data_IF_596698684876
#
_entry.id   IF_596698684876
#
_cell.length_a   1.000
_cell.length_b   1.000
_cell.length_c   1.000
_cell.angle_alpha   90.00
_cell.angle_beta   90.00
_cell.angle_gamma   90.00
#
_symmetry.space_group_name_H-M   'P 1'
#
loop_
_entity.id
_entity.type
_entity.pdbx_description
1 polymer ?
#
# COMPACT_ATOMS: atom_id res chain seq x y z
N UNK A 1 0.99 4.71 -12.36
CA UNK A 1 1.85 4.10 -13.30
C UNK A 1 3.13 4.94 -12.67
N UNK A 2 3.43 6.32 -12.42
CA UNK A 2 5.08 7.08 -12.29
C UNK A 2 5.69 6.15 -10.96
N UNK A 3 4.97 5.54 -9.91
CA UNK A 3 5.77 5.29 -8.66
C UNK A 3 6.07 3.59 -9.33
N UNK A 4 4.98 3.10 -10.20
CA UNK A 4 5.64 1.60 -10.79
C UNK A 4 6.40 1.52 -11.69
N UNK A 5 6.46 2.67 -12.87
CA UNK A 5 7.69 2.59 -13.89
C UNK A 5 9.03 2.93 -13.13
N UNK A 6 9.34 3.83 -12.27
CA UNK A 6 10.24 4.23 -11.01
C UNK A 6 10.67 2.84 -10.42
N UNK A 7 10.07 1.81 -10.11
CA UNK A 7 10.25 0.86 -9.10
C UNK A 7 10.45 0.10 -10.12
N UNK A 8 10.30 -0.05 -11.34
CA UNK A 8 10.83 -1.41 -12.37
C UNK A 8 12.00 -0.94 -13.19
N UNK A 9 11.84 0.83 -12.90
CA UNK A 9 13.19 1.29 -13.21
C UNK A 9 14.89 0.72 -12.58
N UNK A 10 14.59 1.02 -11.07
CA UNK A 10 14.71 0.36 -10.37
C UNK A 10 15.62 -0.77 -10.26
N UNK A 11 14.55 -2.11 -10.38
CA UNK A 11 14.61 -2.88 -10.09
C UNK A 11 15.42 -3.70 -11.39
N UNK A 12 15.54 -3.38 -13.15
CA UNK A 12 15.94 -3.38 -13.88
C UNK A 12 17.28 -3.14 -13.72
N UNK A 13 17.61 -1.92 -13.30
CA UNK A 13 19.15 -1.52 -13.15
C UNK A 13 19.94 -2.36 -12.64
N UNK A 14 19.38 -2.68 -10.97
CA UNK A 14 20.17 -3.38 -9.64
C UNK A 14 19.85 -4.96 -9.87
N UNK A 15 18.84 -5.45 -10.82
CA UNK A 15 18.58 -7.07 -10.63
C UNK A 15 19.52 -8.10 -10.72
N UNK A 16 21.10 -7.52 -11.34
CA UNK A 16 22.37 -8.34 -11.69
C UNK A 16 23.38 -7.82 -11.19
N UNK A 17 23.36 -6.52 -9.56
CA UNK A 17 24.22 -6.24 -9.46
C UNK A 17 24.21 -7.04 -8.11
N UNK A 18 25.50 -7.09 -7.69
CA UNK A 18 26.42 -8.11 -6.33
C UNK A 18 25.99 -7.22 -5.17
N UNK A 19 25.22 -6.37 -4.89
CA UNK A 19 24.81 -5.60 -3.61
C UNK A 19 24.16 -5.98 -2.62
N UNK A 20 23.83 -7.27 -2.71
CA UNK A 20 23.32 -7.87 -1.79
C UNK A 20 22.10 -7.20 -0.89
N UNK A 21 21.83 -7.25 0.30
CA UNK A 21 20.86 -6.28 1.04
C UNK A 21 20.92 -5.11 0.67
N UNK A 22 21.43 -4.34 0.34
CA UNK A 22 21.54 -2.67 -0.21
C UNK A 22 20.28 -2.77 -1.55
N UNK A 23 20.50 -3.67 -2.49
CA UNK A 23 19.78 -4.08 -3.01
C UNK A 23 18.28 -4.03 -2.36
N UNK A 24 18.02 -4.86 -1.70
CA UNK A 24 16.69 -5.00 -0.78
C UNK A 24 16.60 -3.87 -0.51
N UNK A 25 17.32 -3.40 0.70
CA UNK A 25 16.65 -1.73 1.00
C UNK A 25 16.67 -0.81 -0.03
N UNK A 26 16.99 -0.52 -1.06
CA UNK A 26 16.20 0.29 -2.44
C UNK A 26 15.17 -0.53 -3.10
N UNK A 27 14.75 -1.19 -3.23
CA UNK A 27 14.12 -2.04 -3.74
C UNK A 27 12.40 -1.62 -2.47
N UNK A 28 12.90 -2.24 -1.06
CA UNK A 28 11.47 -1.33 -0.03
C UNK A 28 11.60 -0.05 0.41
N UNK A 29 12.52 0.89 -0.04
CA UNK A 29 12.27 2.02 0.60
C UNK A 29 11.92 2.58 -0.45
N UNK A 30 11.87 2.49 -2.46
CA UNK A 30 11.16 3.29 -2.77
C UNK A 30 9.78 4.15 -2.92
N UNK A 31 9.34 2.95 -2.86
CA UNK A 31 7.97 3.39 -2.98
C UNK A 31 7.53 4.37 -2.17
N UNK A 32 8.34 4.34 -0.24
CA UNK A 32 8.15 5.37 0.22
C UNK A 32 8.99 6.98 0.10
N UNK A 33 9.86 6.70 -0.71
CA UNK A 33 10.70 7.83 -1.19
C UNK A 33 9.92 8.26 -1.73
N UNK A 34 9.13 7.73 -3.10
CA UNK A 34 8.52 8.58 -4.27
C UNK A 34 7.57 9.41 -4.21
N UNK A 35 6.66 8.40 -2.76
CA UNK A 35 5.84 9.10 -2.59
C UNK A 35 5.72 10.44 -0.89
N UNK A 36 6.74 10.66 -0.97
CA UNK A 36 7.34 11.36 0.17
C UNK A 36 6.95 11.20 1.41
N UNK A 37 6.82 9.62 1.86
CA UNK A 37 6.74 9.04 2.93
C UNK A 37 5.06 9.35 3.50
N UNK A 38 4.06 10.00 2.72
CA UNK A 38 2.97 10.20 2.85
C UNK A 38 2.14 9.02 3.69
N UNK A 39 2.10 8.28 2.85
CA UNK A 39 1.63 6.52 2.70
C UNK A 39 1.60 6.02 4.06
N UNK A 40 3.08 6.58 4.36
CA UNK A 40 3.77 5.72 5.63
C UNK A 40 3.33 6.55 7.11
N UNK A 41 3.24 7.43 6.90
CA UNK A 41 2.65 9.09 7.49
C UNK A 41 1.42 7.60 8.36
N UNK A 42 0.57 8.05 7.30
CA UNK A 42 -1.00 7.82 7.84
C UNK A 42 -0.97 5.55 7.85
N UNK A 43 0.23 5.02 7.67
CA UNK A 43 0.71 3.76 7.88
C UNK A 43 0.71 3.61 9.91
N UNK A 44 1.70 4.60 10.00
CA UNK A 44 2.22 4.80 11.62
C UNK A 44 1.33 5.08 12.49
N UNK A 45 0.47 6.19 11.70
CA UNK A 45 -1.04 6.82 12.22
C UNK A 45 -1.94 5.74 13.19
N UNK A 46 -2.46 5.16 11.82
CA UNK A 46 -3.31 3.74 12.05
C UNK A 46 -2.32 2.88 13.06
N UNK A 47 -1.45 2.62 13.23
CA UNK A 47 -1.21 1.21 14.07
C UNK A 47 -0.92 1.94 15.09
N UNK A 48 -0.39 3.17 15.64
CA UNK A 48 -0.54 4.16 16.72
C UNK A 48 -2.06 4.22 17.26
N UNK A 49 -2.83 4.44 17.04
CA UNK A 49 -4.33 5.06 16.88
C UNK A 49 -4.84 3.04 17.38
N UNK A 50 -4.95 2.20 16.70
CA UNK A 50 -5.37 1.42 16.73
C UNK A 50 -4.55 0.00 17.66
N UNK A 51 -3.44 0.18 18.11
CA UNK A 51 -2.63 -0.70 18.60
C UNK A 51 -2.73 -0.38 20.38
N UNK A 52 -3.15 0.90 20.47
CA UNK A 52 -3.24 1.46 21.86
C UNK A 52 -4.44 0.26 22.16
N UNK A 53 -5.51 -0.15 21.97
CA UNK A 53 -6.38 -0.55 22.29
C UNK A 53 -7.45 0.66 23.24
N UNK A 54 -7.48 1.61 23.01
CA UNK A 54 -8.10 2.50 23.56
C UNK A 54 -9.57 2.51 23.19
N UNK A 55 -10.19 3.38 23.64
CA UNK A 55 -11.76 3.08 23.07
C UNK A 55 -11.81 3.99 21.58
N UNK A 56 -13.00 3.78 20.98
CA UNK A 56 -12.84 4.56 19.41
C UNK A 56 -12.46 6.20 19.55
N UNK A 57 -13.18 7.00 20.85
CA UNK A 57 -13.23 8.33 20.82
C UNK A 57 -11.49 9.24 20.75
N UNK A 58 -10.96 7.86 21.65
CA UNK A 58 -9.43 7.68 22.13
C UNK A 58 -8.91 7.54 20.84
N UNK A 59 -9.24 6.62 20.10
CA UNK A 59 -7.88 6.15 18.55
C UNK A 59 -8.32 7.15 17.74
N UNK A 60 -9.44 7.91 17.46
CA UNK A 60 -9.65 8.85 16.62
C UNK A 60 -8.96 10.36 17.02
N UNK A 61 -8.50 10.38 18.32
CA UNK A 61 -7.93 11.35 19.28
C UNK A 61 -5.99 11.44 18.54
N UNK A 62 -6.18 9.74 18.64
CA UNK A 62 -4.54 9.67 18.70
C UNK A 62 -4.39 9.63 17.21
N UNK A 63 -5.13 9.25 16.40
CA UNK A 63 -5.09 9.41 14.84
C UNK A 63 -4.89 11.05 14.16
N UNK A 64 -4.88 11.95 15.04
CA UNK A 64 -4.80 13.29 14.63
C UNK A 64 -3.90 14.04 15.59
N UNK A 65 -3.07 13.29 16.42
CA UNK A 65 -2.42 13.34 16.91
C UNK A 65 -0.81 13.58 16.26
N UNK A 66 0.27 15.17 15.97
CA UNK A 66 1.38 15.15 15.48
C UNK A 66 2.32 14.49 16.16
N UNK A 67 1.83 14.01 17.24
CA UNK A 67 3.26 12.72 18.28
C UNK A 67 2.76 11.32 17.84
N UNK A 68 4.55 10.92 17.34
CA UNK A 68 4.79 9.84 16.74
C UNK A 68 4.78 9.00 18.46
N UNK A 69 3.64 7.85 18.78
CA UNK A 69 3.89 7.25 19.72
C UNK A 69 4.89 5.73 19.76
N UNK A 70 4.59 4.94 20.13
CA UNK A 70 5.41 4.03 20.80
C UNK A 70 4.89 2.74 19.30
N UNK A 71 3.40 2.42 19.55
CA UNK A 71 3.02 1.60 18.29
C UNK A 71 2.95 1.99 17.10
N UNK A 72 3.46 3.30 16.51
CA UNK A 72 3.78 4.02 15.35
C UNK A 72 5.32 3.29 14.96
N UNK A 73 6.31 3.64 16.05
CA UNK A 73 7.72 3.11 16.11
C UNK A 73 8.03 1.66 15.82
N UNK A 74 7.00 0.80 16.29
CA UNK A 74 7.41 -0.78 16.59
C UNK A 74 6.86 -1.03 15.24
N UNK A 75 5.52 -0.24 14.48
CA UNK A 75 5.02 -0.92 13.34
C UNK A 75 5.98 -1.02 12.48
N UNK A 76 6.10 0.42 12.22
CA UNK A 76 7.04 0.48 11.23
C UNK A 76 7.97 0.08 11.22
N UNK A 77 9.18 0.05 12.44
CA UNK A 77 9.97 -1.47 12.94
C UNK A 77 9.95 -2.79 11.96
N UNK A 78 8.95 -2.88 12.02
CA UNK A 78 8.10 -4.55 11.83
C UNK A 78 8.18 -4.29 9.74
N UNK A 79 7.38 -3.69 9.58
CA UNK A 79 7.24 -3.39 8.46
C UNK A 79 8.66 -2.78 7.57
N UNK A 80 8.93 -2.27 7.71
CA UNK A 80 10.73 -2.07 7.09
C UNK A 80 11.25 -3.94 7.21
N UNK A 81 11.73 -4.28 8.22
CA UNK A 81 12.29 -5.57 8.37
C UNK A 81 11.79 -6.53 7.46
N UNK A 82 10.15 -6.78 7.42
CA UNK A 82 9.31 -7.15 6.55
C UNK A 82 9.81 -6.95 4.79
N UNK A 83 9.58 -6.00 4.72
CA UNK A 83 9.14 -5.51 3.36
C UNK A 83 11.22 -5.52 3.11
N UNK A 84 12.11 -5.25 3.70
CA UNK A 84 13.56 -5.71 3.67
C UNK A 84 13.51 -7.35 2.81
N UNK A 85 13.43 -8.08 4.05
CA UNK A 85 13.41 -9.39 3.86
C UNK A 85 12.64 -10.16 2.84
N UNK A 86 11.03 -9.48 2.65
CA UNK A 86 10.52 -10.26 0.76
C UNK A 86 11.61 -9.95 -0.19
N UNK A 87 12.53 -8.48 -0.07
CA UNK A 87 13.51 -8.55 -1.64
C UNK A 87 14.82 -8.39 -1.35
N UNK A 88 14.96 -9.43 -0.32
CA UNK A 88 16.04 -9.77 -0.01
C UNK A 88 15.82 -11.44 -0.67
N UNK A 89 14.87 -12.02 -0.29
CA UNK A 89 14.51 -13.01 -0.81
C UNK A 89 14.58 -13.67 -2.23
N UNK A 90 13.69 -12.34 -3.14
CA UNK A 90 13.58 -12.15 -4.56
C UNK A 90 15.29 -12.63 -5.05
N UNK A 91 14.70 -12.94 -6.59
CA UNK A 91 15.52 -13.11 -7.83
C UNK A 91 15.57 -12.16 -8.47
N UNK A 92 16.41 -12.63 -10.04
CA UNK A 92 16.72 -11.54 -10.64
C UNK A 92 15.90 -11.56 -11.86
N UNK A 93 14.97 -12.94 -12.19
CA UNK A 93 14.10 -12.91 -13.35
C UNK A 93 12.54 -12.97 -12.62
N UNK A 94 12.01 -11.92 -12.21
CA UNK A 94 10.55 -11.69 -11.57
C UNK A 94 9.73 -11.12 -12.86
N UNK A 95 8.27 -11.13 -12.24
CA UNK A 95 7.69 -10.71 -13.29
C UNK A 95 7.78 -9.20 -13.76
N UNK A 96 7.93 -8.46 -14.58
CA UNK A 96 7.92 -6.89 -14.87
C UNK A 96 6.48 -6.42 -14.81
N UNK A 97 5.52 -6.90 -15.16
CA UNK A 97 4.75 -6.50 -15.03
C UNK A 97 3.96 -6.80 -13.74
N UNK A 98 4.13 -7.65 -13.32
CA UNK A 98 3.32 -7.99 -11.50
C UNK A 98 4.06 -6.57 -10.94
N UNK A 99 5.42 -6.30 -11.14
CA UNK A 99 6.11 -5.04 -10.04
C UNK A 99 5.53 -3.51 -10.49
N UNK A 100 5.31 -3.48 -11.60
CA UNK A 100 4.70 -2.35 -12.79
C UNK A 100 3.49 -1.98 -12.06
N UNK A 101 2.61 -2.94 -11.97
CA UNK A 101 1.22 -2.55 -11.90
C UNK A 101 0.75 -2.93 -10.15
N UNK A 102 1.91 -3.46 -8.92
CA UNK A 102 0.94 -3.09 -8.48
C UNK A 102 1.03 -2.29 -7.43
N UNK A 103 1.46 -0.73 -7.39
CA UNK A 103 1.20 0.23 -7.24
C UNK A 103 -0.19 0.59 -8.53
N UNK A 104 -0.54 0.82 -9.57
CA UNK A 104 -1.87 0.63 -10.09
C UNK A 104 -2.73 0.13 -9.52
N UNK A 105 -2.75 -0.96 -9.34
CA UNK A 105 -4.24 -1.70 -8.38
C UNK A 105 -4.33 -1.35 -7.33
N UNK A 106 -3.19 -0.85 -6.28
CA UNK A 106 -3.66 -0.36 -4.96
C UNK A 106 -4.34 0.79 -4.77
N UNK A 107 -3.46 1.81 -5.87
CA UNK A 107 -4.35 2.99 -6.09
C UNK A 107 -5.81 3.45 -6.51
N UNK A 108 -5.72 2.19 -7.58
CA UNK A 108 -7.03 2.12 -7.82
C UNK A 108 -8.34 1.79 -6.70
N UNK A 109 -7.98 0.44 -6.25
CA UNK A 109 -8.46 0.42 -4.66
C UNK A 109 -8.83 1.50 -3.82
N UNK A 110 -7.49 2.55 -3.83
CA UNK A 110 -7.58 3.95 -2.64
C UNK A 110 -8.73 4.66 -3.45
N UNK A 111 -8.78 4.98 -5.00
CA UNK A 111 -9.88 5.82 -5.00
C UNK A 111 -11.10 5.35 -4.86
N UNK A 112 -11.79 3.77 -4.94
CA UNK A 112 -12.44 2.87 -5.10
C UNK A 112 -13.08 3.21 -3.60
N UNK A 113 -12.12 3.03 -2.93
CA UNK A 113 -12.71 2.76 -1.34
C UNK A 113 -12.87 4.60 -1.10
N UNK A 114 -12.26 5.52 -1.56
CA UNK A 114 -12.84 6.82 -1.30
C UNK A 114 -14.18 7.16 -1.56
N UNK A 115 -14.48 6.57 -2.55
CA UNK A 115 -16.03 7.08 -3.39
C UNK A 115 -16.76 6.10 -2.94
N UNK A 116 -16.86 5.05 -2.34
CA UNK A 116 -17.80 4.10 -1.84
C UNK A 116 -17.78 3.90 -0.57
N UNK A 117 -16.73 4.06 0.32
CA UNK A 117 -16.53 3.88 1.64
C UNK A 117 -17.12 5.38 2.35
N UNK A 118 -18.29 4.76 3.33
CA UNK A 118 -18.58 6.23 4.69
C UNK A 118 -17.25 7.09 4.66
N UNK A 119 -17.22 8.14 5.10
CA UNK A 119 -16.09 9.23 5.31
C UNK A 119 -15.80 9.47 6.75
N UNK A 120 -15.08 9.36 7.54
CA UNK A 120 -14.73 9.58 8.84
C UNK A 120 -15.41 11.16 8.72
N UNK A 121 -16.43 11.62 10.01
CA UNK A 121 -16.76 12.95 9.98
C UNK A 121 -15.56 14.02 9.78
N UNK A 122 -14.47 13.76 10.44
CA UNK A 122 -13.29 15.16 10.31
C UNK A 122 -12.73 15.54 8.90
N UNK A 123 -12.92 13.84 8.07
CA UNK A 123 -12.34 13.55 6.64
C UNK A 123 -12.10 15.06 5.78
N UNK A 124 -11.05 15.02 5.46
CA UNK A 124 -11.39 15.94 4.08
C UNK A 124 -12.21 15.41 2.81
N UNK A 125 -12.33 13.93 2.62
CA UNK A 125 -12.90 13.04 1.72
C UNK A 125 -14.95 13.18 1.83
N UNK A 126 -15.52 14.18 3.03
CA UNK A 126 -16.62 14.43 3.39
C UNK A 126 -17.28 15.71 2.57
N UNK A 127 -16.49 16.13 2.01
CA UNK A 127 -16.64 17.40 0.54
C UNK A 127 -16.55 17.31 -0.82
N UNK A 128 -16.08 15.69 -1.04
CA UNK A 128 -15.56 15.26 -2.45
C UNK A 128 -17.02 14.76 -2.52
N UNK A 129 -17.49 15.14 -3.92
CA UNK A 129 -18.33 14.63 -4.91
C UNK A 129 -18.46 13.52 -5.58
N UNK A 130 -19.53 12.62 -5.19
CA UNK A 130 -19.74 11.48 -5.56
C UNK A 130 -20.18 10.87 -7.33
N UNK A 131 -18.94 11.10 -7.82
CA UNK A 131 -19.25 11.24 -8.94
C UNK A 131 -19.20 9.55 -9.95
N UNK A 132 -20.27 8.72 -10.18
CA UNK A 132 -20.23 7.64 -10.36
C UNK A 132 -19.19 7.13 -11.64
N UNK A 133 -19.37 8.23 -12.72
CA UNK A 133 -18.18 7.94 -14.02
C UNK A 133 -16.72 7.26 -13.51
N UNK A 134 -16.30 8.04 -12.49
CA UNK A 134 -14.85 7.57 -11.73
C UNK A 134 -14.84 6.35 -11.35
N UNK A 135 -16.16 5.63 -10.51
CA UNK A 135 -15.81 4.62 -9.89
C UNK A 135 -15.97 3.79 -11.42
N UNK A 136 -16.97 3.72 -12.54
CA UNK A 136 -16.11 2.65 -13.61
C UNK A 136 -14.72 2.76 -13.74
N UNK A 137 -14.30 3.89 -14.07
CA UNK A 137 -13.01 4.00 -14.54
C UNK A 137 -11.92 3.25 -13.85
N UNK A 138 -12.25 3.86 -12.21
CA UNK A 138 -11.30 2.95 -11.79
C UNK A 138 -11.38 1.48 -11.54
N UNK A 139 -12.90 0.86 -11.39
CA UNK A 139 -12.58 -0.24 -11.67
C UNK A 139 -11.99 -1.42 -12.49
N UNK A 140 -12.13 -0.46 -13.89
CA UNK A 140 -11.53 -1.03 -15.15
C UNK A 140 -10.03 -1.02 -15.19
N UNK A 141 -9.58 0.10 -14.49
CA UNK A 141 -8.12 0.40 -14.34
C UNK A 141 -7.74 -0.92 -13.33
N UNK A 142 -8.32 -0.87 -12.55
CA UNK A 142 -7.94 -2.25 -11.52
C UNK A 142 -8.14 -3.80 -12.20
N UNK A 143 -9.26 -3.79 -12.90
CA UNK A 143 -9.20 -4.93 -13.72
C UNK A 143 -8.22 -5.30 -14.79
N UNK A 144 -7.82 -4.24 -15.33
CA UNK A 144 -7.03 -4.15 -16.01
C UNK A 144 -5.57 -4.47 -15.67
N UNK A 145 -4.89 -3.65 -14.06
CA UNK A 145 -4.02 -4.13 -13.65
C UNK A 145 -3.35 -5.69 -13.03
N UNK A 146 -4.63 -5.55 -12.61
CA UNK A 146 -5.02 -7.57 -12.33
C UNK A 146 -4.76 -8.17 -13.67
N UNK A 147 -5.55 -8.08 -14.90
CA UNK A 147 -5.46 -8.98 -16.17
C UNK A 147 -4.03 -9.19 -16.76
N UNK A 148 -3.54 -7.95 -16.89
CA UNK A 148 -2.78 -7.81 -18.01
C UNK A 148 -1.16 -8.72 -17.42
N UNK A 149 -0.69 -8.77 -16.10
CA UNK A 149 0.38 -9.69 -15.27
C UNK A 149 -0.18 -10.83 -15.28
N UNK A 150 -1.49 -11.41 -14.98
CA UNK A 150 -1.72 -12.52 -14.96
C UNK A 150 -1.87 -13.39 -16.17
N UNK A 151 -1.81 -12.34 -17.37
CA UNK A 151 -1.90 -13.01 -19.05
C UNK A 151 -0.44 -12.87 -19.35
N UNK A 152 0.18 -12.14 -18.67
CA UNK A 152 1.42 -11.45 -19.81
C UNK A 152 2.86 -12.43 -19.05
N UNK A 153 2.92 -12.69 -17.54
CA UNK A 153 3.94 -13.25 -16.95
C UNK A 153 3.32 -14.07 -15.63
N UNK A 154 2.26 -14.55 -16.03
CA UNK A 154 1.51 -15.53 -14.97
C UNK A 154 1.70 -14.65 -13.43
N UNK A 155 1.39 -13.55 -13.32
CA UNK A 155 1.91 -12.90 -11.74
C UNK A 155 0.49 -12.52 -11.43
N UNK A 156 0.40 -13.19 -9.70
CA UNK A 156 -0.43 -12.86 -8.82
C UNK A 156 -0.24 -11.83 -7.96
N UNK A 157 0.76 -10.66 -8.49
CA UNK A 157 1.71 -9.68 -7.24
C UNK A 157 0.52 -8.61 -7.45
N UNK A 158 -0.33 -7.93 -8.25
CA UNK A 158 -1.47 -6.87 -8.09
C UNK A 158 -2.90 -7.47 -7.40
N UNK A 159 -2.94 -8.99 -7.97
CA UNK A 159 -4.41 -9.38 -7.29
C UNK A 159 -4.24 -9.34 -5.64
N UNK A 160 -2.71 -9.82 -5.45
CA UNK A 160 -2.41 -9.98 -3.90
C UNK A 160 -2.34 -8.49 -3.27
N UNK A 161 -1.79 -7.52 -3.64
CA UNK A 161 -1.85 -6.32 -3.79
C UNK A 161 -3.23 -5.70 -2.76
N UNK A 162 -4.36 -5.60 -4.59
CA UNK A 162 -5.74 -5.31 -4.30
C UNK A 162 -6.07 -5.76 -3.29
N UNK A 163 -5.84 -7.46 -2.47
CA UNK A 163 -6.38 -8.36 -1.67
C UNK A 163 -6.37 -7.54 -0.52
N UNK A 164 -4.75 -7.29 -0.50
CA UNK A 164 -3.84 -6.67 0.82
C UNK A 164 -4.79 -4.98 1.49
N UNK A 165 -4.68 -4.59 0.32
CA UNK A 165 -5.40 -2.97 0.56
C UNK A 165 -6.58 -3.35 1.02
N UNK A 166 -7.70 -3.72 0.03
CA UNK A 166 -9.06 -4.23 0.88
C UNK A 166 -9.23 -4.64 2.27
N UNK A 167 -8.35 -5.68 2.46
CA UNK A 167 -8.15 -6.38 4.09
C UNK A 167 -8.15 -5.33 4.84
N UNK A 168 -6.87 -4.37 4.35
CA UNK A 168 -6.36 -3.49 5.43
C UNK A 168 -7.36 -2.29 5.64
N UNK A 169 -8.05 -1.94 4.44
CA UNK A 169 -9.28 -0.70 4.67
C UNK A 169 -10.28 -1.33 5.05
N UNK A 170 -10.78 -2.73 4.84
CA UNK A 170 -11.66 -3.40 5.96
C UNK A 170 -11.31 -3.38 7.62
N UNK A 171 -10.19 -3.41 7.94
CA UNK A 171 -9.87 -3.47 9.37
C UNK A 171 -9.26 -2.34 9.92
N UNK A 172 -9.46 -1.61 9.45
CA UNK A 172 -9.14 0.80 9.49
C UNK A 172 -10.48 0.81 9.92
N UNK A 173 -10.91 0.68 8.65
CA UNK A 173 -12.45 1.02 8.88
C UNK A 173 -12.97 0.48 10.03
N UNK A 174 -13.13 -0.64 10.30
CA UNK A 174 -13.98 -1.12 11.55
C UNK A 174 -13.04 -0.45 12.61
N UNK A 175 -11.94 -0.44 12.75
CA UNK A 175 -11.51 -0.08 14.28
C UNK A 175 -11.75 1.76 14.49
N UNK A 176 -11.50 2.25 13.32
CA UNK A 176 -11.55 3.65 13.66
C UNK A 176 -12.89 4.16 12.94
N UNK A 177 -13.70 3.37 12.75
CA UNK A 177 -15.37 4.08 12.31
C UNK A 177 -15.54 5.07 10.91
N UNK A 178 -14.80 4.93 10.11
CA UNK A 178 -15.44 5.62 8.81
C UNK A 178 -13.35 5.36 7.89
N UNK A 179 -13.91 6.45 7.07
CA UNK A 179 -12.59 6.03 5.71
C UNK A 179 -11.95 7.47 5.92
N UNK A 180 -10.69 8.16 6.31
CA UNK A 180 -9.68 9.02 5.64
C UNK A 180 -8.09 9.02 5.30
N UNK A 181 -7.38 9.62 5.21
CA UNK A 181 -6.34 9.25 4.38
C UNK A 181 -5.27 8.56 5.13
N UNK A 182 -5.35 8.49 6.29
CA UNK A 182 -4.64 7.96 7.17
C UNK A 182 -4.82 6.45 6.86
N UNK A 183 -6.31 6.04 7.09
CA UNK A 183 -6.39 4.93 6.37
C UNK A 183 -5.99 3.95 5.03
N UNK A 184 -6.41 4.92 3.91
CA UNK A 184 -5.87 4.66 2.93
C UNK A 184 -4.39 4.74 2.48
N UNK A 185 -3.62 5.35 3.32
CA UNK A 185 -2.20 5.24 3.31
C UNK A 185 -1.74 4.06 3.68
N UNK A 186 -2.02 3.60 5.19
CA UNK A 186 -1.99 2.49 5.73
C UNK A 186 -2.52 0.79 5.05
N UNK A 187 -3.42 1.53 4.49
CA UNK A 187 -3.94 0.37 3.30
C UNK A 187 -2.72 -0.05 1.85
N UNK A 188 -2.99 1.42 1.49
CA UNK A 188 -1.44 1.11 0.85
C UNK A 188 -0.29 0.84 0.83
N UNK A 189 0.46 0.74 1.99
CA UNK A 189 1.36 0.32 2.50
C UNK A 189 1.60 -1.27 2.62
N UNK A 190 0.30 -2.02 3.35
CA UNK A 190 0.09 -2.93 3.00
C UNK A 190 -0.45 -3.82 2.39
N UNK A 191 -0.64 -3.47 1.24
CA UNK A 191 -1.43 -4.00 0.15
C UNK A 191 -0.29 -3.91 -1.17
N UNK A 192 0.63 -2.70 -0.81
CA UNK A 192 2.27 -2.89 -1.43
C UNK A 192 3.51 -3.97 -1.13
N UNK A 193 3.03 -4.29 0.27
CA UNK A 193 4.10 -5.30 0.88
C UNK A 193 3.54 -6.43 0.14
N UNK A 194 2.08 -6.62 0.34
CA UNK A 194 1.57 -7.82 0.00
C UNK A 194 1.83 -8.28 -1.29
N UNK A 195 1.63 -7.44 -2.09
CA UNK A 195 1.97 -7.51 -3.73
C UNK A 195 3.53 -7.78 -3.63
N UNK A 196 4.29 -7.50 -3.22
CA UNK A 196 6.08 -7.17 -2.83
C UNK A 196 5.83 -8.76 -2.74
N UNK A 197 5.72 -9.18 -1.72
CA UNK A 197 5.39 -10.32 -1.17
C UNK A 197 4.96 -11.73 -2.16
N UNK A 198 4.21 -11.48 -3.28
CA UNK A 198 3.93 -12.54 -3.98
C UNK A 198 4.55 -12.33 -5.51
N UNK A 199 4.32 -11.35 -5.51
CA UNK A 199 6.01 -10.92 -6.34
C UNK A 199 7.20 -11.68 -6.27
N UNK A 200 7.88 -11.66 -5.66
CA UNK A 200 9.22 -12.29 -4.76
C UNK A 200 9.05 -14.09 -3.92
N UNK A 201 7.74 -14.21 -3.87
CA UNK A 201 7.93 -15.17 -2.89
C UNK A 201 6.84 -16.26 -4.28
N UNK A 202 6.46 -16.28 -4.98
CA UNK A 202 5.29 -16.77 -5.96
C UNK A 202 5.67 -16.99 -7.37
N UNK A 203 6.67 -18.10 -7.60
CA UNK A 203 6.73 -18.02 -9.22
C UNK A 203 5.36 -19.53 -9.55
#
# INVERSE_FOLDING_TARGET
LAVGGIWLGLYLLLRHAAIGGLYAFLMAALPWLVTGFMHLDGYMDVCDAVLSRRELATRQRILKDSHCGAFAVIGMVLLALCQWSVFLSGSADESLWGLLLIPVATRACAGLAVLKLRPMGTSQYAAMGRHGGYAVALAVLLAAAIAVPLVMDRSFAPLAAAAGYGLAVWYGFRQLDGMNGDISGFALTLGELAGAAVWTLVR
#
